data_IF_401150396404
#
_entry.id   IF_401150396404
#
_cell.length_a   1.000
_cell.length_b   1.000
_cell.length_c   1.000
_cell.angle_alpha   90.00
_cell.angle_beta   90.00
_cell.angle_gamma   90.00
#
_symmetry.space_group_name_H-M   'P 1'
#
loop_
_entity.id
_entity.type
_entity.pdbx_description
1 polymer ?
#
# COMPACT_ATOMS: atom_id res chain seq x y z
N UNK A 1 -1.63 1.18 14.01
CA UNK A 1 -2.42 0.20 14.75
C UNK A 1 -2.42 -0.66 14.04
N UNK A 2 -2.60 -2.36 14.21
CA UNK A 2 -3.04 -3.60 13.58
C UNK A 2 -4.32 -3.79 13.91
N UNK A 3 -5.11 -4.18 12.43
CA UNK A 3 -6.65 -4.65 13.29
C UNK A 3 -6.92 -5.66 11.78
N UNK A 4 -7.92 -6.08 12.55
CA UNK A 4 -8.92 -7.55 11.70
C UNK A 4 -10.27 -6.99 11.93
N UNK A 5 -11.17 -7.76 10.53
CA UNK A 5 -12.70 -7.93 10.67
C UNK A 5 -13.21 -9.22 10.67
N UNK A 6 -14.22 -9.77 10.90
CA UNK A 6 -15.06 -11.03 10.16
C UNK A 6 -15.56 -10.86 9.00
N UNK A 7 -15.67 -9.06 8.88
CA UNK A 7 -16.81 -8.96 7.47
C UNK A 7 -16.21 -7.96 6.80
N UNK A 8 -16.52 -7.97 5.70
CA UNK A 8 -15.99 -6.91 4.71
C UNK A 8 -16.50 -5.55 5.46
N UNK A 9 -16.04 -4.39 5.89
CA UNK A 9 -15.91 -3.19 6.36
C UNK A 9 -15.59 -1.55 5.70
N UNK A 10 -16.26 -0.75 5.43
CA UNK A 10 -15.98 0.26 4.76
C UNK A 10 -15.79 1.32 5.61
N UNK A 11 -15.18 1.62 6.50
CA UNK A 11 -14.82 3.30 6.99
C UNK A 11 -14.29 3.90 6.42
N UNK A 12 -15.86 5.22 6.43
CA UNK A 12 -15.96 6.34 5.47
C UNK A 12 -15.32 7.41 6.47
N UNK A 13 -14.09 8.37 6.13
CA UNK A 13 -13.82 9.46 6.79
C UNK A 13 -14.45 10.70 6.49
N UNK A 14 -14.89 11.62 7.57
CA UNK A 14 -14.99 12.96 7.68
C UNK A 14 -14.12 13.95 6.35
N UNK A 15 -12.72 13.50 5.94
CA UNK A 15 -11.89 14.02 4.66
C UNK A 15 -12.17 13.55 3.39
N UNK A 16 -13.42 12.45 3.70
CA UNK A 16 -14.14 12.01 2.21
C UNK A 16 -13.36 10.69 1.56
N UNK A 17 -11.97 10.27 2.32
CA UNK A 17 -11.64 9.43 2.14
C UNK A 17 -12.44 7.72 2.80
N UNK A 18 -12.81 6.34 1.79
CA UNK A 18 -13.42 5.52 2.24
C UNK A 18 -12.00 4.44 2.33
N UNK A 19 -11.78 4.16 3.43
CA UNK A 19 -11.11 2.34 3.69
C UNK A 19 -12.07 1.50 3.81
N UNK A 20 -11.53 0.44 2.71
CA UNK A 20 -12.13 -1.19 2.55
C UNK A 20 -11.18 -1.55 3.93
N UNK A 21 -11.78 -2.52 4.49
CA UNK A 21 -11.11 -3.56 5.17
C UNK A 21 -11.83 -5.29 4.48
N UNK A 22 -11.05 -5.76 4.02
CA UNK A 22 -11.32 -7.20 3.97
C UNK A 22 -11.68 -8.25 4.68
N UNK A 23 -12.53 -9.04 4.70
CA UNK A 23 -12.89 -10.14 5.99
C UNK A 23 -11.81 -10.98 6.10
N UNK A 24 -11.34 -11.07 7.26
CA UNK A 24 -10.03 -11.56 7.64
C UNK A 24 -8.70 -11.26 7.44
N UNK A 25 -8.45 -10.29 7.13
CA UNK A 25 -7.40 -9.01 6.21
C UNK A 25 -6.97 -8.29 7.38
N UNK A 26 -5.57 -8.55 7.97
CA UNK A 26 -4.80 -7.86 8.90
C UNK A 26 -4.63 -7.38 8.14
N UNK A 27 -4.86 -5.57 8.65
CA UNK A 27 -4.19 -4.58 8.49
C UNK A 27 -3.55 -3.37 9.27
N UNK A 28 -2.33 -3.05 8.93
CA UNK A 28 -1.98 -1.76 9.35
C UNK A 28 -2.16 -0.40 9.19
N UNK A 29 -3.25 0.80 9.94
CA UNK A 29 -3.91 2.09 9.50
C UNK A 29 -3.38 2.50 10.71
N UNK A 30 -3.72 3.77 10.11
CA UNK A 30 -3.86 5.02 11.59
C UNK A 30 -4.42 4.85 12.77
N UNK A 31 -3.97 5.47 13.71
CA UNK A 31 -4.77 4.80 14.80
C UNK A 31 -6.49 5.97 14.72
N UNK A 32 -6.91 7.12 13.68
CA UNK A 32 -7.73 7.44 14.02
C UNK A 32 -8.86 6.40 12.88
N UNK A 33 -8.32 5.80 12.03
CA UNK A 33 -9.10 4.63 11.36
C UNK A 33 -9.52 3.64 11.71
N UNK A 34 -8.31 3.22 12.48
CA UNK A 34 -8.67 1.89 13.59
C UNK A 34 -9.43 2.06 14.93
N UNK A 35 -9.60 3.44 15.15
CA UNK A 35 -10.65 3.75 16.21
C UNK A 35 -11.76 3.33 15.90
N UNK A 36 -12.24 4.31 14.82
CA UNK A 36 -13.66 3.58 13.71
C UNK A 36 -14.13 2.28 13.72
N UNK A 37 -12.90 1.67 12.74
CA UNK A 37 -12.86 -0.06 12.81
C UNK A 37 -13.28 -0.19 13.58
N UNK A 38 -12.31 -0.46 14.94
CA UNK A 38 -13.18 -0.91 16.19
C UNK A 38 -14.31 -0.83 16.73
N UNK A 39 -15.02 0.33 16.52
CA UNK A 39 -16.59 0.43 17.00
C UNK A 39 -17.56 0.19 15.97
N UNK A 40 -16.86 -0.14 14.85
CA UNK A 40 -17.70 -0.96 13.75
C UNK A 40 -17.49 -2.41 13.90
N UNK A 41 -16.72 -3.01 14.54
CA UNK A 41 -16.75 -4.53 15.13
C UNK A 41 -15.48 -5.11 14.36
N UNK A 42 -14.41 -4.12 14.23
CA UNK A 42 -13.04 -4.72 14.12
C UNK A 42 -12.56 -5.12 15.43
N UNK A 43 -11.47 -6.28 15.65
CA UNK A 43 -10.33 -6.38 16.30
C UNK A 43 -9.11 -6.39 16.25
N UNK A 44 -8.36 -5.87 17.57
CA UNK A 44 -7.25 -5.40 17.35
C UNK A 44 -5.97 -6.38 17.59
N UNK A 45 -5.38 -6.74 16.86
CA UNK A 45 -4.08 -8.00 16.14
C UNK A 45 -3.19 -7.84 17.56
N UNK A 46 -3.04 -8.20 18.55
CA UNK A 46 -2.18 -8.30 19.29
C UNK A 46 -0.86 -8.66 19.00
N UNK A 47 0.23 -7.48 19.37
CA UNK A 47 1.38 -7.90 18.44
C UNK A 47 2.06 -9.30 19.44
N UNK A 48 1.81 -10.39 19.05
CA UNK A 48 2.78 -11.70 19.49
C UNK A 48 3.07 -12.35 18.08
N UNK A 49 3.14 -11.90 16.85
CA UNK A 49 3.65 -12.56 15.65
C UNK A 49 4.04 -11.55 15.15
N UNK A 50 5.40 -11.96 14.60
CA UNK A 50 5.85 -10.93 13.46
C UNK A 50 5.26 -11.42 12.20
N UNK A 51 4.59 -10.07 11.43
CA UNK A 51 4.11 -10.56 10.03
C UNK A 51 4.80 -10.70 8.73
N UNK A 52 5.41 -11.16 8.90
CA UNK A 52 6.04 -11.52 7.51
C UNK A 52 5.28 -11.36 6.32
N UNK A 53 5.53 -9.91 5.73
CA UNK A 53 5.42 -8.85 4.67
C UNK A 53 6.05 -10.40 3.21
N UNK A 54 4.68 -11.20 2.77
CA UNK A 54 5.44 -11.40 1.55
C UNK A 54 5.40 -10.47 0.48
N UNK A 55 6.29 -10.36 -0.60
CA UNK A 55 6.01 -9.29 -1.79
C UNK A 55 5.73 -9.41 -2.37
N UNK A 56 4.34 -9.09 -2.98
CA UNK A 56 3.13 -8.85 -3.91
C UNK A 56 4.10 -9.76 -5.34
N UNK A 57 3.60 -10.79 -5.86
CA UNK A 57 3.93 -11.72 -7.18
C UNK A 57 4.30 -10.48 -8.49
N UNK A 58 3.25 -9.60 -8.25
CA UNK A 58 3.27 -8.70 -9.04
C UNK A 58 4.64 -7.32 -9.35
N UNK A 59 5.98 -7.68 -8.65
CA UNK A 59 7.26 -6.43 -8.75
C UNK A 59 7.69 -7.42 -9.38
N UNK A 60 7.88 -7.09 -10.46
CA UNK A 60 9.24 -7.50 -11.54
C UNK A 60 10.15 -6.52 -11.54
N UNK A 61 11.52 -7.13 -10.67
CA UNK A 61 13.20 -6.16 -10.85
C UNK A 61 13.64 -6.08 -12.03
N UNK A 62 12.69 -6.23 -13.13
CA UNK A 62 13.60 -5.82 -14.42
C UNK A 62 13.17 -3.92 -15.04
N UNK A 63 14.42 -3.80 -14.26
CA UNK A 63 14.99 -2.22 -15.11
C UNK A 63 15.30 -2.28 -16.41
N UNK A 64 14.61 -2.45 -17.46
CA UNK A 64 15.30 -2.07 -18.73
C UNK A 64 16.18 -1.20 -18.65
N UNK A 65 17.43 -1.18 -18.60
CA UNK A 65 18.52 -0.62 -19.39
C UNK A 65 18.53 0.41 -20.45
N UNK A 66 18.21 1.84 -20.10
CA UNK A 66 18.09 2.78 -21.17
C UNK A 66 19.34 3.01 -21.42
N UNK A 67 19.96 2.38 -22.79
CA UNK A 67 20.83 2.40 -23.08
C UNK A 67 20.84 3.82 -24.07
N UNK A 68 20.83 4.72 -23.86
CA UNK A 68 21.41 6.18 -24.75
C UNK A 68 22.19 5.89 -25.88
N UNK A 69 21.86 5.79 -27.50
CA UNK A 69 23.03 6.00 -28.49
C UNK A 69 23.13 7.53 -28.35
N UNK A 70 24.71 7.92 -28.44
CA UNK A 70 24.66 9.22 -28.55
C UNK A 70 24.49 9.67 -30.35
N UNK A 71 23.18 9.87 -30.62
CA UNK A 71 23.23 10.81 -31.99
C UNK A 71 24.26 11.77 -31.94
N UNK A 72 25.69 11.56 -33.71
CA UNK A 72 26.49 12.55 -33.95
C UNK A 72 26.25 13.55 -34.19
N UNK A 73 24.71 13.59 -34.85
CA UNK A 73 24.25 14.93 -36.12
C UNK A 73 23.82 15.82 -35.01
N UNK A 74 24.09 15.76 -33.61
CA UNK A 74 23.40 17.30 -32.65
C UNK A 74 25.06 18.09 -32.20
N UNK A 75 25.95 17.52 -32.63
CA UNK A 75 27.16 18.01 -32.44
C UNK A 75 27.90 19.13 -33.35
N UNK A 76 27.57 19.45 -34.63
CA UNK A 76 27.84 20.31 -35.53
C UNK A 76 26.73 21.36 -35.64
N UNK A 77 25.81 21.71 -35.00
CA UNK A 77 24.73 23.29 -34.97
C UNK A 77 25.40 23.97 -34.05
N UNK A 78 26.77 23.63 -33.49
CA UNK A 78 27.53 24.87 -32.36
C UNK A 78 29.09 25.04 -32.68
N UNK A 79 29.43 25.91 -34.13
CA UNK A 79 30.40 26.48 -34.64
C UNK A 79 30.23 27.82 -35.55
#
# INVERSE_FOLDING_TARGET
>A
MRVVSDTDLRVAMLSGAVVLFEAGVEREIADEVGTVALQMGARLVSSSAPVEEKPDDHWSNEVAALTTEADPDISETLN
#
